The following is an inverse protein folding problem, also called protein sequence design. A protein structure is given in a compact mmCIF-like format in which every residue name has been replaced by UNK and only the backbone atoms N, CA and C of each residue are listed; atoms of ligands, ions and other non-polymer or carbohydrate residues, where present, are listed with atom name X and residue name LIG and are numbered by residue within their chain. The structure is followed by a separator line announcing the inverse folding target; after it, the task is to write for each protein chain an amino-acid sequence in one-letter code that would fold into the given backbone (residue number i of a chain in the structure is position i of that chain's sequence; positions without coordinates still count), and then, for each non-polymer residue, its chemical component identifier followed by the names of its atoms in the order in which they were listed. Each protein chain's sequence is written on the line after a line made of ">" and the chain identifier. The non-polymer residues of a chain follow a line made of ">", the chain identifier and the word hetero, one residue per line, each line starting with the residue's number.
data_IF_420929329135
#
_entry.id   IF_420929329135
#
_cell.length_a   1.000
_cell.length_b   1.000
_cell.length_c   1.000
_cell.angle_alpha   90.00
_cell.angle_beta   90.00
_cell.angle_gamma   90.00
#
_symmetry.space_group_name_H-M   'P 1'
#
loop_
_entity.id
_entity.type
_entity.pdbx_description
1 polymer ?
#
# COMPACT_ATOMS: atom_id res chain seq x y z
N UNK A 1 -2.82 -1.61 40.35
CA UNK A 1 -3.48 -1.83 39.23
C UNK A 1 -1.97 -1.76 38.51
N UNK A 2 -1.52 -2.96 37.74
CA UNK A 2 -0.14 -3.32 37.38
C UNK A 2 -0.30 -2.70 36.21
N UNK A 3 0.43 -2.20 34.33
CA UNK A 3 0.68 -2.13 33.16
C UNK A 3 0.38 -3.43 32.94
N UNK A 4 0.32 -4.52 33.17
CA UNK A 4 0.29 -6.14 32.68
C UNK A 4 -1.43 -6.34 32.73
N UNK A 5 -1.75 -5.98 33.75
CA UNK A 5 -3.15 -5.87 34.27
C UNK A 5 -4.20 -5.05 33.70
N UNK A 6 -3.67 -3.80 33.37
CA UNK A 6 -4.08 -2.72 32.57
C UNK A 6 -4.14 -3.52 31.12
N UNK A 7 -3.46 -3.70 30.22
CA UNK A 7 -3.19 -4.21 29.27
C UNK A 7 -4.52 -5.30 28.96
N UNK A 8 -4.56 -6.00 29.93
CA UNK A 8 -5.38 -7.48 30.36
C UNK A 8 -6.56 -7.02 30.15
N UNK A 9 -7.35 -6.10 31.02
CA UNK A 9 -8.67 -5.27 31.29
C UNK A 9 -8.76 -4.54 29.74
N UNK A 10 -7.94 -4.44 28.80
CA UNK A 10 -7.92 -3.51 27.87
C UNK A 10 -8.34 -4.27 26.67
N UNK A 11 -7.74 -5.44 26.65
CA UNK A 11 -7.91 -6.51 25.42
C UNK A 11 -9.33 -7.25 25.76
N UNK A 12 -9.46 -7.47 27.13
CA UNK A 12 -11.23 -7.69 27.93
C UNK A 12 -12.56 -6.41 27.04
N UNK A 13 -11.86 -5.49 26.97
CA UNK A 13 -12.69 -4.51 27.22
C UNK A 13 -13.04 -4.38 25.37
N UNK A 14 -12.03 -5.31 24.31
CA UNK A 14 -12.25 -5.31 22.86
C UNK A 14 -11.18 -4.03 22.50
N UNK A 15 -10.70 -3.64 23.06
CA UNK A 15 -9.24 -2.92 22.31
C UNK A 15 -8.35 -3.31 22.02
N UNK A 16 -7.46 -3.96 21.00
CA UNK A 16 -6.75 -4.96 20.21
C UNK A 16 -4.99 -3.84 20.18
N UNK A 17 -5.34 -2.39 20.56
CA UNK A 17 -3.76 -2.01 20.25
C UNK A 17 -4.26 -0.84 21.42
N UNK A 18 -2.69 -0.47 21.74
CA UNK A 18 -2.71 0.83 22.67
C UNK A 18 -1.40 1.81 22.32
N UNK A 19 -1.26 2.90 22.73
CA UNK A 19 -0.05 3.96 22.68
C UNK A 19 0.49 4.01 24.17
N UNK A 20 1.61 3.97 24.47
CA UNK A 20 2.07 4.48 25.66
C UNK A 20 1.76 5.65 26.60
N UNK A 21 1.08 6.98 25.58
CA UNK A 21 0.10 8.03 26.25
C UNK A 21 -0.72 7.16 27.15
N UNK A 22 -1.92 6.31 26.75
CA UNK A 22 -2.72 5.87 26.93
C UNK A 22 -2.52 5.38 28.39
N UNK A 23 -1.69 4.36 28.49
CA UNK A 23 -0.88 4.16 29.61
C UNK A 23 -0.54 5.04 30.67
N UNK A 24 0.58 6.43 29.72
CA UNK A 24 0.78 7.51 30.99
C UNK A 24 -0.83 8.40 31.78
N UNK A 25 -1.99 8.41 30.49
CA UNK A 25 -3.00 8.98 31.30
C UNK A 25 -3.40 8.01 32.02
N UNK A 26 -3.77 6.64 32.03
CA UNK A 26 -4.08 5.81 32.79
C UNK A 26 -3.90 5.37 34.15
N UNK A 27 -2.06 5.20 34.08
CA UNK A 27 -1.16 5.20 35.12
C UNK A 27 -0.22 6.31 35.27
N UNK A 28 -0.67 7.21 36.25
CA UNK A 28 -0.06 8.31 35.58
C UNK A 28 1.35 8.20 36.98
N UNK A 29 1.11 7.54 37.93
CA UNK A 29 2.10 7.07 38.95
C UNK A 29 3.56 6.17 38.32
N UNK A 30 3.44 5.92 37.52
CA UNK A 30 4.30 5.34 36.90
C UNK A 30 5.78 5.95 36.00
N UNK A 31 6.97 6.01 36.24
CA UNK A 31 7.81 6.68 35.54
C UNK A 31 8.17 6.25 34.27
N UNK A 32 8.46 7.03 33.20
CA UNK A 32 9.00 6.77 32.14
C UNK A 32 9.80 5.26 31.66
N UNK A 33 10.48 5.21 32.75
CA UNK A 33 11.44 4.58 32.56
C UNK A 33 10.82 2.92 32.80
N UNK A 34 10.02 2.63 33.78
CA UNK A 34 9.34 2.16 34.35
C UNK A 34 8.28 1.69 33.38
N UNK A 35 7.88 2.53 32.52
CA UNK A 35 6.87 1.76 31.41
C UNK A 35 7.16 1.14 30.27
N UNK A 36 8.73 1.19 29.94
CA UNK A 36 9.05 1.59 29.09
C UNK A 36 9.79 -0.26 29.31
N UNK A 37 10.78 -0.30 30.28
CA UNK A 37 11.30 -1.85 30.49
C UNK A 37 9.78 -2.72 31.15
N UNK A 38 8.76 -2.28 31.49
CA UNK A 38 7.76 -3.19 31.44
C UNK A 38 7.20 -3.46 30.55
N UNK A 39 7.37 -2.78 29.44
CA UNK A 39 6.57 -3.05 27.81
C UNK A 39 7.73 -4.10 27.32
N UNK A 40 8.91 -3.92 27.39
CA UNK A 40 9.76 -4.49 27.21
C UNK A 40 9.78 -6.19 27.22
N UNK A 41 9.26 -6.26 28.54
CA UNK A 41 9.08 -7.33 29.26
C UNK A 41 8.20 -8.07 28.84
N UNK A 42 6.81 -7.53 28.77
CA UNK A 42 5.77 -7.98 28.37
C UNK A 42 6.04 -8.31 26.67
N UNK A 43 6.54 -7.05 25.55
CA UNK A 43 7.01 -7.90 24.71
C UNK A 43 7.84 -9.03 24.25
N UNK A 44 8.98 -8.90 25.19
CA UNK A 44 9.63 -10.39 25.18
C UNK A 44 8.81 -11.69 25.65
N UNK A 45 7.53 -11.63 26.14
CA UNK A 45 6.47 -12.77 26.80
C UNK A 45 5.85 -13.02 25.49
N UNK A 46 5.95 -11.95 24.58
CA UNK A 46 4.69 -12.28 23.05
C UNK A 46 3.34 -12.43 23.51
N UNK A 47 3.43 -11.31 24.57
CA UNK A 47 1.93 -10.67 24.75
C UNK A 47 1.80 -9.73 23.69
N UNK A 48 2.28 -8.67 23.33
CA UNK A 48 2.38 -7.05 22.76
C UNK A 48 3.58 -7.43 21.72
N UNK A 49 3.03 -6.98 20.63
CA UNK A 49 3.73 -7.00 19.15
C UNK A 49 3.89 -4.69 19.36
N UNK A 50 5.85 -4.74 19.19
CA UNK A 50 5.83 -3.69 18.91
C UNK A 50 5.67 -3.11 17.55
N UNK A 51 4.58 -2.44 16.49
CA UNK A 51 4.61 -1.93 15.69
C UNK A 51 4.98 -0.78 15.04
N UNK A 52 5.02 -0.14 15.75
CA UNK A 52 5.13 1.66 15.88
C UNK A 52 5.92 1.91 16.99
N UNK A 53 6.51 3.47 16.90
CA UNK A 53 7.40 3.99 17.70
C UNK A 53 6.23 4.43 19.17
N UNK A 54 6.06 3.66 20.34
CA UNK A 54 5.39 4.26 21.39
C UNK A 54 4.20 3.45 20.85
N UNK A 55 3.37 2.66 19.83
CA UNK A 55 2.19 2.05 19.75
C UNK A 55 2.68 0.79 18.99
N UNK A 56 1.37 -0.53 20.51
CA UNK A 56 1.12 -1.33 20.44
C UNK A 56 0.19 -2.43 20.12
N UNK A 57 0.36 -3.69 19.64
CA UNK A 57 -0.60 -4.68 19.17
C UNK A 57 -0.63 -5.74 20.50
N UNK A 58 -1.66 -5.64 20.93
CA UNK A 58 -2.21 -6.99 21.76
C UNK A 58 -1.89 -8.48 21.19
N UNK A 59 -1.06 -9.11 20.96
CA UNK A 59 -1.38 -10.35 20.35
C UNK A 59 -2.02 -11.21 20.66
N UNK A 60 -3.43 -11.50 20.00
CA UNK A 60 -4.50 -12.29 20.40
C UNK A 60 -4.23 -13.65 20.19
N UNK A 61 -4.66 -14.91 20.61
CA UNK A 61 -4.80 -16.30 20.65
C UNK A 61 -4.16 -16.60 19.84
N UNK A 62 -4.97 -16.62 18.67
CA UNK A 62 -4.53 -17.03 17.14
C UNK A 62 -3.46 -16.66 16.48
N UNK A 63 -2.97 -15.74 16.91
CA UNK A 63 -1.38 -15.56 16.47
C UNK A 63 -0.47 -15.56 17.06
N UNK A 64 -0.22 -16.14 18.58
CA UNK A 64 0.37 -16.21 19.90
C UNK A 64 1.63 -17.46 19.57
N UNK A 65 1.66 -18.28 18.62
CA UNK A 65 1.89 -19.28 18.18
C UNK A 65 3.46 -18.78 17.12
N UNK A 66 3.03 -17.69 16.25
CA UNK A 66 4.45 -16.50 15.68
C UNK A 66 4.49 -15.26 16.13
N UNK A 67 3.75 -15.16 17.28
CA UNK A 67 3.80 -13.64 18.15
C UNK A 67 4.00 -12.84 17.04
N UNK A 68 3.39 -12.42 16.07
CA UNK A 68 3.38 -11.95 14.87
C UNK A 68 2.09 -11.90 14.34
N UNK A 69 1.29 -10.48 14.38
CA UNK A 69 0.21 -10.28 14.00
C UNK A 69 0.35 -9.04 12.43
N UNK A 70 -0.78 -9.60 12.11
CA UNK A 70 -0.35 -9.31 10.64
C UNK A 70 -0.87 -7.39 10.42
N UNK A 71 -0.29 -7.14 9.41
CA UNK A 71 -0.59 -5.37 9.34
C UNK A 71 -2.25 -5.14 9.18
N UNK A 72 -3.32 -5.97 8.24
CA UNK A 72 -4.37 -6.00 8.26
C UNK A 72 -5.46 -5.80 9.34
N UNK A 73 -4.85 -6.45 10.64
CA UNK A 73 -5.42 -6.28 12.11
C UNK A 73 -4.93 -4.97 12.78
N UNK A 74 -4.50 -4.59 12.57
CA UNK A 74 -4.25 -2.84 13.33
C UNK A 74 -3.75 -1.74 12.52
N UNK A 75 -3.73 -1.88 11.09
CA UNK A 75 -3.56 -0.66 10.14
C UNK A 75 -4.22 0.25 10.58
N UNK A 76 -6.01 0.43 10.88
CA UNK A 76 -6.86 1.11 11.04
C UNK A 76 -6.02 2.38 12.07
N UNK A 77 -6.32 1.39 13.35
CA UNK A 77 -5.70 1.95 15.07
C UNK A 77 -4.33 2.69 14.88
N UNK A 78 -3.07 2.11 13.88
CA UNK A 78 -2.14 2.45 13.86
C UNK A 78 -2.58 3.92 12.69
N UNK A 79 -3.25 3.99 11.77
CA UNK A 79 -3.13 5.02 11.36
C UNK A 79 -4.22 6.41 11.86
N UNK A 80 -4.91 5.78 12.55
CA UNK A 80 -5.53 6.75 13.65
C UNK A 80 -4.51 7.15 14.71
N UNK A 81 -3.94 6.48 15.12
CA UNK A 81 -2.92 7.07 16.04
C UNK A 81 -1.71 7.78 15.48
N UNK A 82 -1.72 7.89 14.33
CA UNK A 82 -0.57 8.46 13.92
C UNK A 82 -1.48 10.16 12.92
N UNK A 83 -2.65 10.02 13.04
CA UNK A 83 -3.72 10.75 12.76
C UNK A 83 -3.23 11.11 11.00
N UNK A 84 -3.62 9.88 10.82
CA UNK A 84 -3.19 10.37 8.85
C UNK A 84 -4.03 9.55 8.21
N UNK A 85 -4.75 10.18 7.19
CA UNK A 85 -5.06 9.43 5.91
C UNK A 85 -4.24 8.20 5.79
N UNK A 86 -4.88 7.42 5.02
CA UNK A 86 -4.75 5.64 4.35
C UNK A 86 -4.93 5.46 3.50
N UNK A 87 -4.75 4.35 2.51
CA UNK A 87 -5.29 3.46 2.00
C UNK A 87 -4.24 2.04 2.06
N UNK A 88 -4.45 0.88 2.13
CA UNK A 88 -3.68 -0.24 1.35
C UNK A 88 -3.57 -0.26 -0.02
N UNK A 89 -2.68 -0.17 -0.34
CA UNK A 89 -1.81 -0.19 -1.83
C UNK A 89 -0.95 -1.34 -2.81
N UNK A 90 -1.05 -0.94 -3.64
CA UNK A 90 0.16 -1.69 -4.78
C UNK A 90 -0.51 -3.49 -4.42
N UNK A 91 0.40 -4.36 -4.15
CA UNK A 91 0.42 -5.91 -4.35
C UNK A 91 -0.59 -6.23 -3.05
N UNK A 92 -0.65 -5.74 -2.32
CA UNK A 92 -1.92 -5.75 -1.06
C UNK A 92 -3.18 -5.56 -1.44
N UNK A 93 -3.02 -4.45 -2.45
CA UNK A 93 -4.66 -3.65 -2.71
C UNK A 93 -5.14 -5.12 -4.05
N UNK A 94 -3.99 -5.20 -4.50
CA UNK A 94 -3.91 -6.32 -5.96
C UNK A 94 -4.63 -7.84 -5.08
N UNK A 95 -3.93 -8.23 -4.15
CA UNK A 95 -4.68 -9.30 -3.42
C UNK A 95 -5.76 -9.28 -2.94
N UNK A 96 -6.10 -8.18 -2.30
CA UNK A 96 -7.88 -7.70 -1.76
C UNK A 96 -8.41 -8.27 -3.16
N UNK A 97 -7.78 -7.39 -4.14
CA UNK A 97 -8.74 -7.61 -5.70
C UNK A 97 -8.88 -8.94 -5.83
N UNK A 98 -8.06 -9.93 -5.75
CA UNK A 98 -7.86 -11.07 -5.86
C UNK A 98 -6.74 -11.79 -7.06
N UNK A 99 -6.31 -10.43 -7.76
CA UNK A 99 -5.43 -10.27 -8.53
C UNK A 99 -3.85 -10.41 -7.67
N UNK A 100 -3.35 -11.84 -6.93
CA UNK A 100 -1.43 -11.86 -6.91
C UNK A 100 -1.57 -13.25 -6.88
N UNK A 101 -1.19 -13.56 -7.94
CA UNK A 101 -0.92 -14.56 -8.59
C UNK A 101 0.81 -15.27 -6.88
N UNK A 102 1.58 -14.37 -6.37
CA UNK A 102 2.07 -15.09 -4.87
C UNK A 102 1.56 -13.99 -3.79
N UNK A 103 1.47 -14.05 -2.85
CA UNK A 103 1.29 -13.59 -1.58
C UNK A 103 2.10 -12.57 -1.17
N UNK A 104 1.78 -11.10 -1.21
CA UNK A 104 2.56 -10.18 -1.09
C UNK A 104 3.49 -10.62 0.62
N UNK A 105 4.62 -10.27 0.05
CA UNK A 105 5.69 -10.74 1.81
C UNK A 105 5.48 -9.42 2.36
N UNK A 106 5.52 -8.15 2.04
CA UNK A 106 5.26 -6.78 3.15
C UNK A 106 3.91 -6.20 2.49
N UNK A 107 3.61 -5.63 3.50
CA UNK A 107 2.49 -5.11 3.37
C UNK A 107 2.27 -3.08 3.17
N UNK A 108 2.14 -3.20 1.64
CA UNK A 108 2.30 -1.53 1.29
C UNK A 108 0.95 -1.05 1.53
N UNK A 109 1.72 0.39 2.75
CA UNK A 109 0.56 1.53 3.11
C UNK A 109 0.99 2.59 2.33
N UNK A 110 -0.21 3.23 1.49
CA UNK A 110 -0.13 4.63 0.71
C UNK A 110 -0.62 5.31 2.12
N UNK A 111 0.40 6.48 2.63
CA UNK A 111 -0.61 8.35 3.17
C UNK A 111 0.20 8.93 2.81
N UNK A 112 0.10 9.90 3.37
CA UNK A 112 0.17 11.36 3.24
C UNK A 112 1.71 12.06 3.25
N UNK A 113 2.29 12.69 3.03
CA UNK A 113 3.56 13.64 3.42
C UNK A 113 3.14 14.59 4.64
N UNK A 114 4.04 15.07 5.93
CA UNK A 114 5.57 14.73 5.41
C UNK A 114 5.81 12.75 6.24
N UNK A 115 7.10 12.55 5.72
CA UNK A 115 6.98 10.97 5.93
C UNK A 115 6.87 10.82 7.72
N UNK A 116 6.25 9.49 8.08
CA UNK A 116 6.26 9.04 9.25
C UNK A 116 7.68 8.85 9.65
N UNK A 117 7.95 9.34 10.87
CA UNK A 117 9.63 9.20 11.49
C UNK A 117 9.97 8.24 12.19
N UNK A 118 9.77 6.71 11.00
CA UNK A 118 9.68 5.44 11.41
C UNK A 118 11.22 4.83 11.65
N UNK A 119 11.15 4.33 13.18
CA UNK A 119 12.59 3.64 12.65
C UNK A 119 12.44 2.48 11.71
N UNK A 120 12.92 1.62 10.71
CA UNK A 120 12.61 0.78 9.91
C UNK A 120 13.45 -0.35 10.68
N UNK A 121 13.92 -0.70 11.88
CA UNK A 121 13.72 -1.36 12.48
C UNK A 121 12.98 -1.93 13.24
N UNK A 122 11.59 -1.66 13.93
CA UNK A 122 10.80 -1.93 14.49
C UNK A 122 9.79 -2.50 13.87
N UNK A 123 9.07 -2.43 12.32
CA UNK A 123 8.11 -3.12 11.77
C UNK A 123 9.08 -3.48 10.33
N UNK A 124 9.23 -4.28 9.86
CA UNK A 124 9.86 -4.94 8.86
C UNK A 124 8.73 -4.94 7.56
N UNK A 125 7.87 -5.74 8.21
CA UNK A 125 6.62 -6.38 7.34
C UNK A 125 5.72 -4.93 6.60
N UNK A 126 5.93 -3.11 6.92
CA UNK A 126 4.85 -2.30 6.47
C UNK A 126 6.06 -1.89 5.30
N UNK A 127 5.42 -1.21 4.02
CA UNK A 127 6.15 -0.72 3.36
C UNK A 127 5.05 0.75 3.18
N UNK A 128 6.08 1.97 3.76
CA UNK A 128 5.31 2.80 3.72
C UNK A 128 5.83 3.81 2.23
N UNK A 129 4.56 3.96 1.24
CA UNK A 129 4.38 4.96 0.21
C UNK A 129 3.48 6.09 0.38
N UNK A 130 4.14 7.08 0.07
CA UNK A 130 4.03 8.29 0.21
C UNK A 130 3.34 9.24 -1.47
N UNK A 131 2.39 10.34 -0.90
CA UNK A 131 1.93 10.60 -1.98
C UNK A 131 0.64 12.56 -1.30
N UNK A 132 0.93 13.19 -2.22
CA UNK A 132 0.62 14.42 -1.73
C UNK A 132 -1.07 14.68 -1.09
N UNK A 133 -1.80 13.43 -1.74
CA UNK A 133 -3.02 13.88 -1.33
C UNK A 133 -3.90 12.32 -1.38
N UNK A 134 -4.69 11.87 -0.51
CA UNK A 134 -5.28 10.69 -0.86
C UNK A 134 -6.80 10.61 -1.63
N UNK A 135 -6.51 10.22 -2.55
CA UNK A 135 -7.94 10.07 -3.56
C UNK A 135 -9.14 9.14 -3.43
N UNK A 136 -9.60 9.74 -2.08
CA UNK A 136 -10.59 9.18 -1.20
C UNK A 136 -11.88 8.49 -2.11
N UNK A 137 -12.12 9.09 -3.07
CA UNK A 137 -13.11 8.61 -4.31
C UNK A 137 -13.00 7.11 -5.09
N UNK A 138 -11.94 6.88 -5.02
CA UNK A 138 -11.16 5.80 -5.72
C UNK A 138 -10.93 4.46 -4.38
N UNK A 139 -11.59 4.97 -3.18
CA UNK A 139 -11.18 4.11 -2.30
C UNK A 139 -12.32 3.36 -2.25
N UNK A 140 -12.06 1.70 -1.96
CA UNK A 140 -13.12 0.73 -1.60
C UNK A 140 -12.66 0.20 -0.12
N UNK A 141 -13.83 0.03 1.04
CA UNK A 141 -13.34 -0.49 2.34
C UNK A 141 -13.48 -1.91 2.50
N UNK A 142 -13.67 -2.06 3.24
CA UNK A 142 -13.56 -4.01 3.82
C UNK A 142 -13.79 -3.78 5.13
N UNK A 143 -14.39 -4.96 6.41
CA UNK A 143 -14.53 -5.11 7.22
C UNK A 143 -13.23 -6.40 7.07
N UNK A 144 -12.35 -5.67 8.74
CA UNK A 144 -11.28 -6.88 9.13
C UNK A 144 -11.55 -6.68 10.56
N UNK A 145 -11.03 -7.54 11.39
CA UNK A 145 -10.93 -7.88 12.45
C UNK A 145 -11.33 -7.06 13.58
N UNK A 146 -10.68 -5.83 13.89
CA UNK A 146 -10.46 -4.89 14.37
C UNK A 146 -11.14 -3.37 13.86
N UNK A 147 -11.71 -3.33 12.59
CA UNK A 147 -12.22 -2.43 12.26
C UNK A 147 -12.58 -2.20 10.66
N UNK A 148 -12.88 -1.17 10.31
CA UNK A 148 -13.18 -1.04 8.64
C UNK A 148 -11.26 -0.52 8.13
N UNK A 149 -11.12 -1.08 7.23
CA UNK A 149 -9.68 -1.05 6.03
C UNK A 149 -10.03 -0.31 5.09
N UNK A 150 -9.21 0.44 4.46
CA UNK A 150 -9.73 1.05 3.10
C UNK A 150 -8.48 0.57 2.12
N UNK A 151 -8.98 -0.04 1.19
CA UNK A 151 -7.54 -0.05 0.01
C UNK A 151 -8.34 0.30 -1.30
N UNK A 152 -7.16 0.72 -2.42
CA UNK A 152 -7.22 1.93 -3.77
C UNK A 152 -8.41 0.55 -4.72
N UNK A 153 -9.60 1.28 -5.42
CA UNK A 153 -10.05 0.52 -6.40
C UNK A 153 -9.25 -0.26 -7.59
N UNK A 154 -9.46 -0.93 -8.08
CA UNK A 154 -8.80 -1.58 -9.56
C UNK A 154 -8.09 -0.82 -10.21
N UNK A 155 -8.52 0.46 -10.79
CA UNK A 155 -8.12 1.37 -11.41
C UNK A 155 -7.06 2.24 -10.72
N UNK A 156 -7.00 2.66 -9.57
CA UNK A 156 -6.14 3.49 -8.61
C UNK A 156 -4.80 2.27 -8.47
N UNK A 157 -5.32 0.86 -7.97
CA UNK A 157 -4.26 -0.42 -7.63
C UNK A 157 -3.32 -0.13 -9.17
N UNK A 158 -3.85 -0.07 -10.12
CA UNK A 158 -3.29 -0.23 -11.31
C UNK A 158 -2.11 1.32 -11.75
N UNK A 159 -2.66 1.85 -11.29
CA UNK A 159 -1.95 3.18 -11.78
C UNK A 159 -0.63 3.37 -10.78
N UNK A 160 -1.51 2.95 -9.37
CA UNK A 160 -0.47 2.98 -7.84
C UNK A 160 0.80 1.97 -8.42
N UNK A 161 0.49 0.77 -9.07
CA UNK A 161 1.66 0.04 -9.41
C UNK A 161 2.83 0.25 -10.18
N UNK A 162 2.00 1.08 -11.25
CA UNK A 162 3.11 1.28 -12.08
C UNK A 162 4.04 2.81 -11.59
N UNK A 163 3.12 3.77 -11.34
CA UNK A 163 3.51 4.66 -10.97
C UNK A 163 5.33 4.16 -9.44
N UNK A 164 5.03 3.61 -8.82
CA UNK A 164 5.56 2.91 -7.63
C UNK A 164 5.92 1.67 -8.08
N UNK A 165 6.42 0.95 -8.64
CA UNK A 165 6.77 0.41 -9.39
C UNK A 165 7.90 -0.34 -8.51
N UNK A 166 9.29 0.70 -8.35
CA UNK A 166 10.40 0.59 -7.26
C UNK A 166 10.08 -0.56 -6.03
N UNK A 167 8.83 -0.49 -5.63
CA UNK A 167 8.58 -0.70 -4.09
C UNK A 167 8.16 -2.22 -4.64
N UNK A 168 7.86 -2.56 -6.02
CA UNK A 168 7.23 -4.07 -6.10
C UNK A 168 7.95 -5.11 -6.93
N UNK A 169 8.75 -4.28 -7.03
CA UNK A 169 10.63 -5.03 -8.15
C UNK A 169 10.49 -5.08 -9.62
N UNK A 170 9.91 -3.97 -9.86
CA UNK A 170 9.82 -3.64 -11.16
C UNK A 170 8.53 -3.92 -12.43
N UNK A 171 8.67 -3.13 -13.77
CA UNK A 171 7.81 -2.82 -14.73
C UNK A 171 7.00 -4.23 -14.72
N UNK A 172 7.97 -5.23 -15.06
CA UNK A 172 8.05 -7.03 -15.23
C UNK A 172 6.77 -7.51 -13.88
N UNK A 173 7.13 -7.29 -12.99
CA UNK A 173 6.49 -7.49 -11.58
C UNK A 173 4.58 -6.80 -12.01
N UNK A 174 4.78 -5.73 -12.21
CA UNK A 174 3.60 -4.99 -12.55
C UNK A 174 2.65 -5.81 -13.32
N UNK A 175 3.56 -5.81 -14.39
CA UNK A 175 2.71 -6.44 -15.32
C UNK A 175 2.30 -7.88 -15.37
N UNK A 176 2.71 -8.73 -14.44
CA UNK A 176 2.27 -10.04 -14.08
C UNK A 176 0.67 -9.96 -13.10
N UNK A 177 0.94 -8.19 -12.16
CA UNK A 177 -0.16 -8.75 -11.25
C UNK A 177 -1.64 -7.78 -12.40
N UNK A 178 -1.11 -6.93 -13.40
CA UNK A 178 -1.87 -6.24 -14.43
C UNK A 178 -2.81 -7.27 -15.21
N UNK A 179 -2.03 -8.50 -15.71
CA UNK A 179 -2.63 -9.58 -16.37
C UNK A 179 -4.38 -9.81 -15.31
N UNK A 180 -3.83 -10.33 -14.69
CA UNK A 180 -4.73 -10.52 -13.48
C UNK A 180 -5.88 -9.20 -13.38
N UNK A 181 -5.38 -8.32 -12.97
CA UNK A 181 -6.30 -7.20 -12.50
C UNK A 181 -7.36 -6.30 -13.99
N UNK A 182 -7.22 -6.91 -14.95
CA UNK A 182 -7.68 -6.71 -16.42
C UNK A 182 -8.68 -6.92 -16.30
N UNK A 183 -9.39 -8.11 -15.54
CA UNK A 183 -10.81 -8.22 -15.96
C UNK A 183 -11.85 -7.50 -15.18
N UNK A 184 -11.39 -6.99 -14.32
CA UNK A 184 -11.53 -5.49 -13.38
C UNK A 184 -11.61 -4.14 -13.53
N UNK A 185 -10.83 -3.83 -14.61
CA UNK A 185 -10.67 -2.22 -14.72
C UNK A 185 -11.30 -1.88 -16.23
N UNK A 186 -12.25 -0.94 -15.35
CA UNK A 186 -12.81 0.41 -16.04
C UNK A 186 -11.94 2.04 -16.24
N UNK A 187 -11.48 2.20 -17.26
CA UNK A 187 -10.87 3.83 -17.49
C UNK A 187 -12.44 4.67 -17.71
N UNK A 188 -13.62 4.33 -17.95
CA UNK A 188 -14.20 4.82 -18.13
C UNK A 188 -14.48 6.25 -17.47
N UNK A 189 -14.47 7.60 -17.87
CA UNK A 189 -14.29 8.93 -16.94
C UNK A 189 -12.95 9.13 -16.12
N UNK A 190 -12.18 7.98 -15.99
CA UNK A 190 -10.81 8.34 -15.25
C UNK A 190 -10.47 9.59 -15.46
N UNK A 191 -10.84 10.54 -16.91
CA UNK A 191 -10.36 11.87 -17.06
C UNK A 191 -10.75 12.67 -16.16
N UNK A 192 -11.86 12.62 -15.41
CA UNK A 192 -12.17 13.43 -14.59
C UNK A 192 -12.00 13.91 -13.32
N UNK A 193 -11.55 12.70 -12.79
CA UNK A 193 -10.39 12.73 -11.73
C UNK A 193 -9.46 12.12 -10.97
N UNK A 194 -9.51 10.75 -11.92
CA UNK A 194 -8.11 9.80 -11.79
C UNK A 194 -7.06 9.89 -12.12
N UNK A 195 -6.96 10.87 -13.34
CA UNK A 195 -5.73 10.92 -13.86
C UNK A 195 -5.12 12.65 -12.84
N UNK A 196 -5.38 12.95 -12.32
CA UNK A 196 -5.43 14.19 -10.84
C UNK A 196 -4.24 14.08 -9.92
N UNK A 197 -4.65 12.72 -10.01
CA UNK A 197 -3.92 11.77 -8.98
C UNK A 197 -2.60 11.08 -8.93
N UNK A 198 -2.41 11.05 -10.63
CA UNK A 198 -0.87 10.31 -10.88
C UNK A 198 -0.52 11.42 -12.40
N UNK A 199 1.05 11.16 -12.68
CA UNK A 199 1.12 11.40 -13.49
C UNK A 199 0.89 10.81 -15.66
N UNK A 200 0.97 11.80 -16.31
CA UNK A 200 0.89 11.70 -18.06
C UNK A 200 1.59 10.50 -18.01
N UNK A 201 2.88 10.29 -17.64
CA UNK A 201 4.26 9.48 -17.67
C UNK A 201 3.88 8.12 -17.66
N UNK A 202 3.10 7.95 -16.31
CA UNK A 202 2.43 6.99 -15.56
C UNK A 202 0.99 6.25 -16.20
N UNK A 203 0.38 6.72 -17.21
CA UNK A 203 -0.58 6.65 -17.12
C UNK A 203 -0.31 5.97 -19.16
N UNK A 204 0.98 6.52 -19.67
CA UNK A 204 1.14 6.38 -20.66
C UNK A 204 2.14 4.45 -20.68
N UNK A 205 2.61 4.34 -19.28
CA UNK A 205 3.37 3.33 -19.16
C UNK A 205 2.32 2.61 -19.00
N UNK A 206 1.11 2.26 -18.24
CA UNK A 206 0.02 1.56 -17.75
C UNK A 206 -0.35 0.88 -19.32
N UNK A 207 -0.61 2.53 -19.77
CA UNK A 207 -1.17 1.97 -21.86
C UNK A 207 -0.44 0.82 -22.42
N UNK A 208 0.91 1.64 -22.33
CA UNK A 208 1.94 0.66 -23.43
C UNK A 208 1.57 -0.94 -22.37
N UNK A 209 1.95 -1.06 -21.12
CA UNK A 209 1.55 -2.43 -20.73
C UNK A 209 0.42 -3.10 -21.17
N UNK A 210 -0.66 -2.74 -21.04
CA UNK A 210 -2.36 -3.27 -20.95
C UNK A 210 -2.10 -3.35 -23.06
N UNK A 211 -2.35 -2.65 -23.40
CA UNK A 211 -1.69 -2.50 -25.16
C UNK A 211 -0.58 -3.58 -25.67
N UNK A 212 0.26 -3.81 -25.36
CA UNK A 212 1.57 -4.42 -26.47
C UNK A 212 1.99 -5.38 -25.47
N UNK A 213 2.10 -5.34 -24.22
CA UNK A 213 2.40 -6.47 -22.86
C UNK A 213 1.71 -7.56 -22.66
N UNK A 214 0.35 -7.13 -22.36
CA UNK A 214 -0.91 -7.93 -22.08
C UNK A 214 -2.08 -8.21 -23.09
N UNK A 215 -1.89 -7.53 -24.39
CA UNK A 215 -3.05 -7.61 -25.36
C UNK A 215 -3.90 -7.48 -24.77
N UNK A 216 -4.32 -6.32 -23.86
CA UNK A 216 -5.35 -6.04 -23.31
C UNK A 216 -6.28 -4.62 -23.84
N UNK A 217 -6.66 -5.06 -25.65
CA UNK A 217 -7.07 -3.95 -26.27
C UNK A 217 -7.94 -3.46 -25.77
N UNK A 218 -9.10 -3.54 -25.62
CA UNK A 218 -10.50 -3.07 -25.07
C UNK A 218 -9.64 -1.91 -24.05
N UNK A 219 -9.28 -1.84 -23.17
CA UNK A 219 -8.97 -1.54 -21.88
C UNK A 219 -7.70 -0.67 -22.09
N UNK A 220 -7.26 -1.05 -23.09
CA UNK A 220 -5.98 0.43 -23.59
C UNK A 220 -6.76 0.76 -24.31
N UNK A 221 -7.82 0.39 -25.57
CA UNK A 221 -8.28 1.82 -26.51
C UNK A 221 -9.29 2.27 -25.00
N UNK A 222 -9.77 1.96 -24.35
CA UNK A 222 -10.78 3.14 -23.68
C UNK A 222 -10.07 4.01 -22.50
N UNK A 223 -8.54 3.86 -22.17
CA UNK A 223 -7.38 4.44 -21.12
C UNK A 223 -7.09 5.77 -22.26
N UNK A 224 -6.78 5.26 -23.82
CA UNK A 224 -6.18 6.33 -24.40
C UNK A 224 -6.91 6.87 -24.76
N UNK A 225 -8.13 6.91 -25.11
CA UNK A 225 -9.64 7.97 -25.15
C UNK A 225 -9.64 9.06 -24.30
N UNK A 226 -9.54 8.27 -23.33
CA UNK A 226 -9.52 8.90 -21.74
C UNK A 226 -8.15 10.03 -21.62
N UNK A 227 -7.14 9.66 -22.10
CA UNK A 227 -5.86 10.28 -21.86
C UNK A 227 -5.96 11.36 -22.89
N UNK A 228 -6.45 11.46 -24.00
CA UNK A 228 -6.13 12.04 -25.30
C UNK A 228 -7.56 12.95 -25.18
N UNK A 229 -8.15 13.38 -24.64
CA UNK A 229 -9.22 13.78 -23.60
C UNK A 229 -8.71 14.53 -22.65
N UNK A 230 -8.02 14.28 -21.86
CA UNK A 230 -7.42 14.60 -20.91
C UNK A 230 -6.23 15.81 -20.89
N UNK A 231 -5.29 15.30 -21.99
CA UNK A 231 -4.26 15.94 -22.13
C UNK A 231 -3.79 16.04 -23.95
N UNK A 232 -3.97 17.22 -24.62
CA UNK A 232 -3.90 17.47 -25.66
C UNK A 232 -2.84 17.06 -26.49
N UNK A 233 -1.65 16.75 -25.89
CA UNK A 233 -0.30 16.27 -26.46
C UNK A 233 0.43 15.87 -25.20
N UNK A 234 1.08 15.08 -25.24
CA UNK A 234 2.19 13.95 -24.41
C UNK A 234 2.96 13.56 -25.41
N UNK A 235 4.69 14.00 -24.00
CA UNK A 235 5.70 13.68 -25.04
C UNK A 235 6.50 12.05 -24.70
N UNK A 236 7.37 11.85 -26.04
CA UNK A 236 7.88 10.72 -25.66
C UNK A 236 8.67 10.50 -24.18
N UNK A 237 8.30 9.73 -23.42
CA UNK A 237 9.08 8.96 -22.13
C UNK A 237 9.82 7.65 -22.46
N UNK A 238 10.94 7.54 -21.52
CA UNK A 238 11.06 5.89 -21.58
C UNK A 238 10.58 4.62 -20.45
N UNK A 239 10.19 3.94 -21.08
CA UNK A 239 9.52 2.92 -20.54
C UNK A 239 10.02 2.72 -18.98
N UNK A 240 10.92 2.61 -19.05
CA UNK A 240 11.99 2.61 -17.40
C UNK A 240 13.15 3.46 -17.34
N UNK A 241 13.25 4.22 -16.36
CA UNK A 241 14.02 5.28 -16.16
C UNK A 241 15.64 5.11 -15.67
N UNK A 242 15.78 3.90 -15.57
CA UNK A 242 17.00 3.21 -15.33
C UNK A 242 17.93 2.77 -16.13
N UNK A 243 17.53 2.74 -17.58
CA UNK A 243 18.12 2.16 -18.66
C UNK A 243 18.17 3.19 -19.88
N UNK A 244 19.30 3.50 -20.12
CA UNK A 244 19.46 4.58 -21.75
C UNK A 244 18.48 4.37 -23.01
N UNK A 245 17.94 5.28 -23.49
CA UNK A 245 17.03 5.32 -24.30
C UNK A 245 17.60 5.26 -25.53
N UNK A 246 19.06 5.25 -26.43
CA UNK A 246 19.73 5.39 -27.04
C UNK A 246 19.45 4.29 -28.21
N UNK A 247 18.87 4.39 -29.47
CA UNK A 247 18.12 2.86 -29.91
C UNK A 247 17.38 2.27 -29.92
N UNK A 248 16.49 3.00 -28.39
CA UNK A 248 15.24 2.35 -28.44
C UNK A 248 14.37 2.10 -29.61
N UNK A 249 13.47 1.26 -29.52
CA UNK A 249 12.20 1.04 -30.43
C UNK A 249 11.14 2.20 -29.72
N UNK A 250 10.37 3.17 -30.81
CA UNK A 250 9.43 4.24 -30.21
C UNK A 250 7.91 3.27 -30.55
N UNK A 251 7.30 3.16 -29.47
CA UNK A 251 5.54 2.89 -29.53
C UNK A 251 5.47 4.36 -29.66
N UNK A 252 4.34 4.61 -31.15
CA UNK A 252 3.67 6.14 -31.33
C UNK A 252 2.94 5.98 -30.86
N UNK A 253 1.95 5.05 -30.39
CA UNK A 253 0.28 5.60 -30.31
C UNK A 253 0.69 6.14 -28.64
N UNK A 254 1.58 5.42 -27.47
CA UNK A 254 1.54 5.87 -26.52
C UNK A 254 2.98 6.51 -25.86
N UNK A 255 3.74 6.88 -27.09
CA UNK A 255 4.67 7.94 -27.03
C UNK A 255 5.75 7.11 -26.24
N UNK A 256 6.14 5.96 -25.88
CA UNK A 256 7.12 5.31 -25.20
C UNK A 256 8.30 4.97 -26.32
N UNK A 257 9.76 4.97 -25.26
CA UNK A 257 10.84 4.62 -25.87
C UNK A 257 10.82 3.39 -25.35
N UNK A 258 10.33 2.00 -26.08
CA UNK A 258 10.94 0.81 -25.47
C UNK A 258 12.24 0.03 -25.14
N UNK A 259 12.66 0.69 -23.87
CA UNK A 259 14.42 0.46 -23.31
C UNK A 259 14.42 -0.72 -22.57
N UNK A 260 13.69 -1.65 -22.29
CA UNK A 260 13.85 -2.71 -21.52
C UNK A 260 12.44 -3.79 -21.87
N UNK A 261 12.95 -4.62 -22.16
CA UNK A 261 11.76 -5.85 -22.46
C UNK A 261 11.05 -6.45 -21.03
N UNK A 262 9.49 -6.12 -20.81
CA UNK A 262 8.96 -6.37 -19.69
C UNK A 262 8.61 -8.16 -20.48
N UNK A 263 9.25 -8.72 -19.11
CA UNK A 263 8.64 -10.46 -19.20
C UNK A 263 7.03 -10.71 -17.75
N UNK A 264 6.26 -11.33 -18.71
CA UNK A 264 5.65 -11.46 -17.26
C UNK A 264 5.91 -13.05 -16.73
N UNK A 265 5.80 -13.03 -15.85
CA UNK A 265 6.28 -14.55 -15.32
C UNK A 265 5.10 -15.25 -15.72
N UNK A 266 5.05 -16.98 -16.25
CA UNK A 266 4.12 -17.72 -16.60
C UNK A 266 3.30 -17.76 -15.53
N UNK A 267 1.95 -17.60 -15.45
CA UNK A 267 0.85 -18.14 -14.92
C UNK A 267 0.63 -19.38 -14.67
#
# INVERSE_FOLDING_TARGET
>A
MTIREWIRDREISGFPTFSVEEIRLALPHYSEQVIKNDLFRISSQGIIYPVYKGFYVIIPPHYAAKRMVPPIYYIDQLMSYLNKPYYISLLNAAEIHGAAHQRPQKFSVMSVFPKSSVSQSKNNTLVWVYRKEIPTDFLLSKNSETGVIYYSNAELTALDIVQYEQYIGGLSRASTILEELTEKLDFRGASNKLFGYTSIATIQRLGYILDEVLNAAEIADTLYMELTSYVKRFKYIPLTINKPKDCAERNNRWKIFVNTIIETDEI
#
